data_IF_416841639350
#
_entry.id   IF_416841639350
#
_cell.length_a   1.000
_cell.length_b   1.000
_cell.length_c   1.000
_cell.angle_alpha   90.00
_cell.angle_beta   90.00
_cell.angle_gamma   90.00
#
_symmetry.space_group_name_H-M   'P 1'
#
loop_
_entity.id
_entity.type
_entity.pdbx_description
1 polymer ?
#
# COMPACT_ATOMS: atom_id res chain seq x y z
N UNK A 1 4.01 -29.14 -63.29
CA UNK A 1 3.19 -29.98 -62.30
C UNK A 1 4.36 -29.88 -61.25
N UNK A 2 3.79 -29.95 -59.79
CA UNK A 2 3.91 -29.33 -58.80
C UNK A 2 4.95 -27.77 -58.37
N UNK A 3 3.97 -27.18 -57.55
CA UNK A 3 2.70 -27.49 -56.14
C UNK A 3 2.22 -26.16 -55.88
N UNK A 4 0.53 -26.46 -56.10
CA UNK A 4 -0.33 -25.33 -56.01
C UNK A 4 -1.06 -25.82 -54.61
N UNK A 5 0.08 -26.36 -53.42
CA UNK A 5 -0.38 -26.57 -52.28
C UNK A 5 0.56 -25.81 -51.27
N UNK A 6 0.19 -24.51 -50.94
CA UNK A 6 1.00 -23.74 -50.11
C UNK A 6 0.18 -22.07 -50.10
N UNK A 7 -1.25 -22.01 -50.40
CA UNK A 7 -1.71 -20.84 -49.95
C UNK A 7 -2.61 -20.57 -49.21
N UNK A 8 -2.32 -21.63 -48.22
CA UNK A 8 -3.01 -21.37 -46.97
C UNK A 8 -2.09 -21.55 -45.81
N UNK A 9 -1.27 -20.31 -45.59
CA UNK A 9 -0.22 -19.71 -43.99
C UNK A 9 0.05 -18.44 -44.01
N UNK A 10 -0.97 -17.61 -44.59
CA UNK A 10 -0.94 -16.30 -43.76
C UNK A 10 -2.11 -15.44 -43.93
N UNK A 11 -3.05 -16.03 -43.36
CA UNK A 11 -4.73 -15.54 -42.65
C UNK A 11 -4.33 -14.74 -41.47
N UNK A 12 -4.39 -13.42 -41.00
CA UNK A 12 -5.09 -12.55 -40.05
C UNK A 12 -3.90 -12.11 -38.98
N UNK A 13 -3.69 -11.27 -38.86
CA UNK A 13 -4.10 -9.96 -37.95
C UNK A 13 -3.86 -8.82 -38.13
N UNK A 14 -5.25 -8.02 -38.26
CA UNK A 14 -4.85 -6.44 -37.91
C UNK A 14 -5.17 -6.30 -36.47
N UNK A 15 -4.18 -5.37 -35.49
CA UNK A 15 -3.87 -4.95 -34.21
C UNK A 15 -4.22 -3.57 -34.48
N UNK A 16 -4.92 -2.60 -34.14
CA UNK A 16 -5.68 -1.38 -33.69
C UNK A 16 -4.80 -0.96 -32.81
N UNK A 17 -3.94 -0.30 -32.56
CA UNK A 17 -3.62 0.43 -31.06
C UNK A 17 -5.02 0.94 -30.50
N UNK A 18 -4.73 0.59 -29.75
CA UNK A 18 -6.10 1.48 -28.79
C UNK A 18 -5.83 2.87 -28.06
N UNK A 19 -6.65 3.83 -28.22
CA UNK A 19 -6.67 5.07 -27.66
C UNK A 19 -6.35 4.90 -26.09
N UNK A 20 -5.28 6.07 -25.83
CA UNK A 20 -5.17 6.18 -24.71
C UNK A 20 -5.98 6.84 -23.99
N UNK A 21 -6.80 6.53 -23.32
CA UNK A 21 -8.31 7.13 -22.23
C UNK A 21 -6.70 7.53 -21.31
N UNK A 22 -6.78 9.27 -21.20
CA UNK A 22 -6.17 9.33 -19.98
C UNK A 22 -7.48 9.84 -19.48
N UNK A 23 -7.26 9.31 -18.00
CA UNK A 23 -8.56 9.51 -16.99
C UNK A 23 -7.86 10.53 -16.27
N UNK A 24 -8.41 11.86 -16.78
CA UNK A 24 -8.37 12.73 -16.49
C UNK A 24 -9.71 12.75 -15.61
N UNK A 25 -9.26 12.56 -14.20
CA UNK A 25 -10.16 12.68 -12.84
C UNK A 25 -10.71 14.05 -12.62
N UNK A 26 -12.12 14.09 -13.31
CA UNK A 26 -13.32 15.01 -13.68
C UNK A 26 -13.76 14.95 -12.45
N UNK A 27 -13.58 14.99 -10.82
CA UNK A 27 -14.14 15.14 -9.80
C UNK A 27 -15.30 16.48 -10.00
N UNK A 28 -16.49 16.77 -10.24
CA UNK A 28 -17.45 17.38 -10.23
C UNK A 28 -18.84 16.53 -9.84
N UNK A 29 -18.80 16.47 -8.47
CA UNK A 29 -20.15 16.41 -7.69
C UNK A 29 -19.59 16.74 -6.64
N UNK A 30 -20.05 17.76 -5.60
CA UNK A 30 -20.59 18.41 -4.51
C UNK A 30 -21.74 17.99 -3.96
N UNK A 31 -21.43 17.12 -3.15
CA UNK A 31 -22.68 17.15 -2.38
C UNK A 31 -22.60 16.76 -0.96
N UNK A 32 -21.60 17.62 -0.47
CA UNK A 32 -21.31 17.77 1.11
C UNK A 32 -20.44 18.06 1.19
N UNK A 33 -19.89 18.97 2.20
CA UNK A 33 -18.81 19.86 2.66
C UNK A 33 -17.42 18.59 2.32
N UNK A 34 -17.08 18.19 1.54
CA UNK A 34 -16.03 17.47 1.65
C UNK A 34 -14.44 18.66 1.98
N UNK A 35 -13.85 17.61 3.22
CA UNK A 35 -12.79 18.19 3.50
C UNK A 35 -11.52 17.63 3.10
N UNK A 36 -10.43 18.02 2.21
CA UNK A 36 -9.42 17.68 2.36
C UNK A 36 -8.55 17.48 3.74
N UNK A 37 -8.33 16.45 4.32
CA UNK A 37 -7.66 16.35 5.93
C UNK A 37 -6.36 15.31 5.32
N UNK A 38 -5.33 15.94 5.91
CA UNK A 38 -3.83 15.19 6.16
C UNK A 38 -3.61 14.67 7.30
N UNK A 39 -3.28 13.86 6.88
CA UNK A 39 -3.09 12.59 8.42
C UNK A 39 -1.41 12.18 8.27
N UNK A 40 -0.80 12.50 9.41
CA UNK A 40 0.21 12.57 10.05
C UNK A 40 0.81 10.82 11.10
N UNK A 41 1.43 10.18 10.44
CA UNK A 41 1.36 8.72 11.29
C UNK A 41 3.04 9.11 11.62
N UNK A 42 3.15 8.93 12.79
CA UNK A 42 4.57 8.81 13.41
C UNK A 42 4.96 7.45 14.03
N UNK A 43 5.85 6.61 12.89
CA UNK A 43 6.04 5.54 14.06
C UNK A 43 6.86 5.43 15.20
N UNK A 44 6.37 4.90 16.40
CA UNK A 44 7.13 5.13 17.37
C UNK A 44 8.40 4.28 17.29
N UNK A 45 9.76 5.13 17.52
CA UNK A 45 10.63 4.99 18.24
C UNK A 45 10.46 3.40 19.42
N UNK A 46 11.19 2.17 19.04
CA UNK A 46 10.73 0.83 20.15
C UNK A 46 10.93 1.47 21.77
N UNK A 47 10.13 1.04 22.75
CA UNK A 47 10.71 1.23 23.62
C UNK A 47 12.33 0.73 24.34
N UNK A 48 13.29 1.74 24.52
CA UNK A 48 14.58 0.50 24.93
C UNK A 48 14.17 -0.50 26.20
N UNK A 49 13.81 -1.04 26.00
CA UNK A 49 14.01 -2.51 26.86
C UNK A 49 15.20 -2.28 27.37
N UNK A 50 15.81 -1.77 28.75
CA UNK A 50 17.51 -1.47 29.16
C UNK A 50 18.03 -3.03 29.36
N UNK A 51 17.57 -4.49 28.75
CA UNK A 51 18.29 -5.50 28.23
C UNK A 51 18.67 -5.88 27.14
N UNK A 52 18.37 -5.32 26.12
CA UNK A 52 18.85 -5.73 24.69
C UNK A 52 20.22 -5.21 24.35
N UNK A 53 20.92 -5.48 23.98
CA UNK A 53 22.52 -5.24 23.91
C UNK A 53 22.37 -4.06 22.28
N UNK A 54 21.43 -4.27 21.65
CA UNK A 54 20.85 -3.97 20.26
C UNK A 54 19.39 -3.90 20.40
N UNK A 55 18.45 -3.04 21.39
CA UNK A 55 17.01 -3.04 20.89
C UNK A 55 16.70 -2.76 19.38
N UNK A 56 15.57 -3.19 19.04
CA UNK A 56 15.28 -2.77 17.26
C UNK A 56 14.51 -1.15 17.25
N UNK A 57 14.91 -0.47 16.40
CA UNK A 57 14.76 1.09 16.46
C UNK A 57 13.90 1.19 15.45
N UNK A 58 13.65 0.16 14.75
CA UNK A 58 12.55 0.64 14.09
C UNK A 58 12.92 1.37 12.68
N UNK A 59 14.18 1.47 12.31
CA UNK A 59 14.68 2.26 11.13
C UNK A 59 14.72 1.66 10.38
N UNK A 60 13.99 0.43 10.07
CA UNK A 60 14.34 -0.56 8.57
C UNK A 60 12.71 -0.51 7.79
N UNK A 61 11.76 0.16 8.98
CA UNK A 61 10.27 0.47 8.47
C UNK A 61 10.72 1.34 7.33
N UNK A 62 9.80 0.72 6.69
CA UNK A 62 10.05 2.07 4.90
C UNK A 62 8.42 2.26 4.25
N UNK A 63 7.57 1.32 4.87
CA UNK A 63 5.73 1.29 4.43
C UNK A 63 4.96 1.61 5.32
N UNK A 64 4.70 2.42 5.34
CA UNK A 64 3.14 2.53 5.88
C UNK A 64 1.54 2.33 5.40
N UNK A 65 0.44 1.64 5.52
CA UNK A 65 -0.32 1.34 5.15
C UNK A 65 -1.56 1.96 5.76
N UNK A 66 -2.90 2.73 5.31
CA UNK A 66 -3.35 3.32 5.84
C UNK A 66 -5.16 2.72 4.93
N UNK A 67 -5.99 2.40 5.85
CA UNK A 67 -7.15 2.10 5.77
C UNK A 67 -8.22 2.97 6.28
N UNK A 68 -9.22 3.20 5.78
CA UNK A 68 -10.06 4.19 6.38
C UNK A 68 -11.51 3.72 6.07
N UNK A 69 -11.84 3.37 7.91
CA UNK A 69 -13.66 2.72 7.53
C UNK A 69 -14.65 3.29 7.70
N UNK A 70 -15.84 2.81 6.90
CA UNK A 70 -16.92 3.99 7.60
C UNK A 70 -18.45 3.04 7.68
N UNK A 71 -18.36 2.37 9.56
CA UNK A 71 -19.34 1.56 9.24
C UNK A 71 -19.37 -0.13 9.21
N UNK A 72 -17.72 0.11 9.29
CA UNK A 72 -17.27 -1.44 9.01
C UNK A 72 -16.89 -1.82 7.74
N UNK A 73 -17.24 -0.86 6.54
CA UNK A 73 -16.93 -0.59 5.80
C UNK A 73 -15.66 0.19 4.97
N UNK A 74 -14.63 -0.36 4.33
CA UNK A 74 -14.15 0.19 3.47
C UNK A 74 -14.18 1.36 2.64
N UNK A 75 -14.02 3.15 2.93
CA UNK A 75 -13.82 3.96 2.68
C UNK A 75 -12.73 4.45 1.63
N UNK A 76 -13.27 4.22 0.31
CA UNK A 76 -12.44 4.87 -0.50
C UNK A 76 -11.51 4.05 -0.45
N UNK A 77 -9.77 4.09 -1.05
CA UNK A 77 -9.07 3.13 -1.36
C UNK A 77 -8.04 3.13 -0.39
N UNK A 78 -7.66 1.81 -0.03
CA UNK A 78 -6.79 1.30 0.82
C UNK A 78 -4.74 2.50 -0.24
N UNK A 79 -4.18 3.39 1.42
CA UNK A 79 -3.33 4.40 0.68
C UNK A 79 -1.72 3.66 1.15
N UNK A 80 -1.01 3.82 0.48
CA UNK A 80 0.29 3.38 0.79
C UNK A 80 1.26 5.24 0.73
N UNK A 81 2.20 5.07 1.73
CA UNK A 81 2.76 6.37 1.61
C UNK A 81 5.03 5.36 2.68
N UNK A 82 5.65 6.18 2.20
CA UNK A 82 7.01 5.98 2.23
C UNK A 82 7.24 6.32 3.50
N UNK A 83 7.93 5.72 4.66
CA UNK A 83 8.13 6.67 5.41
C UNK A 83 9.92 7.41 5.20
N UNK A 84 9.52 8.41 5.94
CA UNK A 84 10.58 9.82 5.60
C UNK A 84 11.62 8.99 6.82
N UNK A 85 12.86 8.63 6.50
CA UNK A 85 14.01 8.10 7.24
C UNK A 85 14.52 9.00 8.30
N UNK A 86 14.55 8.96 9.56
CA UNK A 86 15.18 9.73 10.72
C UNK A 86 13.80 10.46 11.04
N UNK A 87 12.69 10.73 10.64
CA UNK A 87 11.68 11.21 11.57
C UNK A 87 11.07 10.18 12.06
N UNK A 88 10.86 8.74 10.82
CA UNK A 88 9.83 7.95 10.94
C UNK A 88 8.12 8.24 10.99
N UNK A 89 8.13 9.12 9.62
CA UNK A 89 7.01 9.86 9.57
C UNK A 89 6.12 9.14 8.59
N UNK A 90 4.77 8.94 8.22
CA UNK A 90 4.29 8.83 7.24
C UNK A 90 3.03 9.74 6.82
N UNK A 91 2.41 10.25 5.63
CA UNK A 91 1.52 11.28 5.10
C UNK A 91 0.65 10.76 4.61
N UNK A 92 -0.79 11.22 4.66
CA UNK A 92 -1.30 10.76 3.91
C UNK A 92 -2.17 11.91 3.96
N UNK A 93 -3.23 11.69 2.38
CA UNK A 93 -4.12 12.83 2.19
C UNK A 93 -5.77 12.04 2.20
N UNK A 94 -6.92 12.26 2.95
CA UNK A 94 -7.63 11.59 2.39
C UNK A 94 -9.16 12.90 2.30
N UNK A 95 -9.78 12.32 1.33
CA UNK A 95 -11.31 13.05 1.62
C UNK A 95 -12.29 12.86 2.25
N UNK A 96 -12.48 13.21 3.61
CA UNK A 96 -13.75 13.40 4.40
C UNK A 96 -15.15 14.07 4.26
N UNK A 97 -15.90 13.50 4.70
CA UNK A 97 -17.18 13.99 4.54
C UNK A 97 -17.45 14.27 5.84
N UNK A 98 -18.20 15.82 6.14
CA UNK A 98 -18.26 16.25 7.96
C UNK A 98 -19.17 15.49 8.03
N UNK A 99 -19.37 15.29 9.53
CA UNK A 99 -20.42 14.51 9.99
C UNK A 99 -20.61 13.07 10.10
N UNK A 100 -19.33 12.50 9.39
CA UNK A 100 -19.44 11.23 9.73
C UNK A 100 -18.43 10.57 10.74
N UNK A 101 -18.31 9.25 11.15
CA UNK A 101 -17.65 8.26 11.97
C UNK A 101 -16.69 7.69 11.14
N UNK A 102 -15.55 7.76 11.58
CA UNK A 102 -14.57 6.87 10.66
C UNK A 102 -13.10 7.05 11.52
N UNK A 103 -13.31 4.95 11.15
CA UNK A 103 -12.17 4.33 11.92
C UNK A 103 -10.73 4.51 11.04
N UNK A 104 -9.67 5.07 11.87
CA UNK A 104 -8.36 4.99 10.81
C UNK A 104 -7.62 3.51 11.46
N UNK A 105 -7.30 2.86 10.53
CA UNK A 105 -6.25 1.48 11.32
C UNK A 105 -5.13 1.67 10.36
N UNK A 106 -4.08 1.67 10.68
CA UNK A 106 -2.74 1.81 10.46
C UNK A 106 -1.65 0.55 10.55
N UNK A 107 -0.81 0.09 9.77
CA UNK A 107 0.45 -0.63 9.52
C UNK A 107 1.71 -0.01 8.89
N UNK A 108 2.66 -0.53 10.04
CA UNK A 108 3.75 0.11 8.77
C UNK A 108 4.70 -1.34 9.34
N UNK A 109 5.56 -1.75 8.47
CA UNK A 109 6.70 -2.74 8.62
C UNK A 109 7.52 -2.28 7.73
N UNK A 110 8.55 -3.20 6.91
CA UNK A 110 9.68 -3.05 5.78
C UNK A 110 9.19 -4.29 4.76
N UNK A 111 8.55 -3.47 4.01
CA UNK A 111 8.57 -4.20 2.68
C UNK A 111 9.38 -4.18 1.47
N UNK A 112 9.54 -4.61 0.18
CA UNK A 112 10.43 -4.26 -0.93
C UNK A 112 9.69 -3.25 -1.49
N UNK A 113 10.24 -2.51 -2.26
CA UNK A 113 9.60 -1.20 -3.12
C UNK A 113 9.44 0.17 -2.29
N UNK A 114 8.60 1.11 -2.94
CA UNK A 114 8.17 2.28 -2.51
C UNK A 114 6.76 2.32 -2.87
N UNK A 115 5.83 3.84 -1.96
CA UNK A 115 4.74 4.34 -2.50
C UNK A 115 4.54 4.88 -4.21
N UNK A 116 6.06 4.79 -4.93
CA UNK A 116 5.70 5.48 -6.45
C UNK A 116 6.04 4.06 -6.86
N UNK A 117 6.90 3.27 -6.62
CA UNK A 117 6.69 1.51 -7.56
C UNK A 117 6.04 0.51 -7.15
N UNK A 118 5.10 0.72 -5.49
CA UNK A 118 4.44 -0.35 -5.33
C UNK A 118 5.47 -1.06 -4.56
N UNK A 119 4.67 -1.76 -3.37
CA UNK A 119 4.99 -2.78 -2.26
C UNK A 119 4.97 -3.88 -3.12
N UNK A 120 6.12 -5.06 -2.17
CA UNK A 120 6.04 -6.23 -2.59
C UNK A 120 6.08 -6.33 -0.64
N UNK A 121 5.23 -8.09 -0.53
CA UNK A 121 5.38 -8.63 0.71
C UNK A 121 6.42 -9.36 1.38
N UNK A 122 7.05 -8.81 2.47
CA UNK A 122 8.73 -9.53 2.66
C UNK A 122 8.14 -10.38 4.01
N UNK A 123 7.86 -9.80 5.47
CA UNK A 123 7.68 -10.41 6.03
C UNK A 123 6.18 -10.75 6.72
N UNK A 124 5.29 -9.60 6.18
CA UNK A 124 3.79 -9.89 6.51
C UNK A 124 2.81 -9.73 5.55
N UNK A 125 2.37 -10.38 5.14
CA UNK A 125 0.62 -10.38 4.39
C UNK A 125 -0.28 -9.57 4.89
N UNK A 126 -0.43 -8.45 4.09
CA UNK A 126 -1.23 -7.78 4.23
C UNK A 126 -2.58 -8.03 3.43
N UNK A 127 -2.82 -8.86 2.40
CA UNK A 127 -3.67 -8.81 1.59
C UNK A 127 -5.10 -9.10 1.70
N UNK A 128 -5.65 -9.37 2.82
CA UNK A 128 -6.74 -9.56 3.95
C UNK A 128 -6.89 -8.74 4.48
N UNK A 129 -7.03 -7.13 4.32
CA UNK A 129 -7.09 -5.89 5.03
C UNK A 129 -5.87 -5.91 6.16
N UNK A 130 -5.82 -4.91 6.79
CA UNK A 130 -5.38 -4.89 8.14
C UNK A 130 -5.72 -5.02 9.41
N UNK A 131 -7.09 -5.65 9.57
CA UNK A 131 -7.90 -6.31 10.00
C UNK A 131 -6.97 -8.54 10.32
N UNK A 132 -6.55 -8.44 9.02
CA UNK A 132 -6.04 -10.22 9.71
C UNK A 132 -4.62 -10.12 8.80
N UNK A 133 -3.42 -9.75 9.85
CA UNK A 133 -1.91 -9.31 9.16
C UNK A 133 -1.37 -10.63 10.27
N UNK A 134 -0.87 -10.93 9.23
CA UNK A 134 -0.09 -12.75 9.43
C UNK A 134 1.24 -12.35 8.76
N UNK A 135 2.00 -13.40 9.44
CA UNK A 135 3.59 -13.10 8.98
C UNK A 135 3.39 -14.22 7.56
N UNK A 136 4.08 -13.63 6.91
CA UNK A 136 4.70 -14.57 5.37
C UNK A 136 4.98 -15.86 5.48
N UNK A 137 5.98 -16.17 7.09
CA UNK A 137 6.80 -17.75 7.08
C UNK A 137 6.82 -17.40 8.45
N UNK A 138 6.36 -19.13 9.60
CA UNK A 138 5.90 -18.95 10.32
C UNK A 138 7.64 -19.24 10.92
N UNK A 139 8.43 -19.37 10.07
CA UNK A 139 9.92 -19.61 10.86
C UNK A 139 9.96 -18.05 11.83
N UNK A 140 10.56 -19.29 13.10
CA UNK A 140 10.85 -17.94 14.18
C UNK A 140 12.55 -17.69 13.97
N UNK A 141 12.82 -16.38 13.73
CA UNK A 141 13.52 -15.22 13.68
C UNK A 141 13.55 -14.11 14.35
N UNK A 142 14.63 -14.55 15.52
CA UNK A 142 14.62 -13.29 16.88
C UNK A 142 15.94 -12.31 16.26
N UNK A 143 15.49 -11.29 16.90
CA UNK A 143 16.17 -9.64 16.83
C UNK A 143 16.72 -9.38 15.18
N UNK A 144 15.69 -9.52 14.54
CA UNK A 144 15.80 -8.67 12.82
C UNK A 144 15.10 -7.63 12.91
N UNK A 145 15.66 -6.75 12.89
CA UNK A 145 14.96 -5.33 12.30
C UNK A 145 14.06 -5.12 11.34
N UNK A 146 14.16 -5.74 10.51
CA UNK A 146 13.40 -5.57 9.48
C UNK A 146 12.08 -6.65 9.26
N UNK A 147 11.96 -6.96 10.46
CA UNK A 147 10.40 -7.82 11.27
C UNK A 147 9.89 -7.01 12.37
N UNK A 148 10.06 -5.60 12.31
CA UNK A 148 9.63 -4.56 13.20
C UNK A 148 8.63 -4.05 12.44
N UNK A 149 7.71 -4.22 12.89
CA UNK A 149 6.03 -3.77 12.88
C UNK A 149 5.50 -2.54 13.68
N UNK A 150 4.28 -2.00 13.31
CA UNK A 150 3.47 -1.28 13.99
C UNK A 150 2.19 -0.91 13.74
N UNK A 151 1.63 -0.66 14.78
CA UNK A 151 0.01 -0.45 14.37
C UNK A 151 -0.72 0.71 15.50
#
# INVERSE_FOLDING_TARGET
MKNKILTYCLLALTAISLSVVSCQRDDLKDNGTNGEVTISVVVPNAPTLRSAENPGDGTLVNRCILEIYENDELYGERMYADITPGSLTAQFSARLVTDHTYTFVFWADHAEGSAETGYTELYYNTANGLSDIRLVTDEYVNNNDERDAFY
#
